data_IF_134874525425
#
_entry.id   IF_134874525425
#
_cell.length_a   1.000
_cell.length_b   1.000
_cell.length_c   1.000
_cell.angle_alpha   90.00
_cell.angle_beta   90.00
_cell.angle_gamma   90.00
#
_symmetry.space_group_name_H-M   'P 1'
#
loop_
_entity.id
_entity.type
_entity.pdbx_description
1 polymer ?
#
# COMPACT_ATOMS: atom_id res chain seq x y z
N UNK A 1 34.04 68.87 -36.06
CA UNK A 1 34.88 69.42 -34.38
C UNK A 1 33.46 68.63 -33.88
N UNK A 2 33.67 67.51 -32.96
CA UNK A 2 32.26 67.23 -32.18
C UNK A 2 31.29 67.23 -32.32
N UNK A 3 30.56 65.31 -32.64
CA UNK A 3 30.60 64.30 -32.07
C UNK A 3 29.20 64.48 -30.62
N UNK A 4 28.08 64.37 -30.80
CA UNK A 4 26.92 64.12 -29.88
C UNK A 4 26.73 62.75 -30.13
N UNK A 5 27.26 61.37 -29.94
CA UNK A 5 26.00 60.44 -29.42
C UNK A 5 25.25 60.24 -28.52
N UNK A 6 23.89 60.55 -28.57
CA UNK A 6 23.19 60.59 -27.75
C UNK A 6 23.05 58.70 -27.50
N UNK A 7 23.66 58.27 -26.30
CA UNK A 7 23.69 57.02 -26.04
C UNK A 7 22.06 56.82 -25.10
N UNK A 8 21.09 56.62 -25.82
CA UNK A 8 19.78 55.90 -24.69
C UNK A 8 20.34 54.90 -23.76
N UNK A 9 20.63 54.72 -22.84
CA UNK A 9 20.51 54.04 -21.85
C UNK A 9 19.19 53.24 -21.12
N UNK A 10 18.74 52.12 -22.20
CA UNK A 10 17.50 51.46 -21.82
C UNK A 10 17.65 50.43 -20.14
N UNK A 11 17.23 51.58 -19.18
CA UNK A 11 17.28 51.09 -17.73
C UNK A 11 16.21 49.40 -17.69
N UNK A 12 16.71 49.06 -17.08
CA UNK A 12 16.23 48.07 -15.94
C UNK A 12 14.47 47.22 -16.42
N UNK A 13 14.58 46.21 -16.90
CA UNK A 13 14.22 45.32 -16.01
C UNK A 13 14.41 44.16 -16.43
N UNK A 14 15.40 43.05 -15.11
CA UNK A 14 15.60 42.09 -15.29
C UNK A 14 14.70 41.49 -14.67
N UNK A 15 14.14 40.64 -15.44
CA UNK A 15 13.25 39.38 -15.37
C UNK A 15 14.13 38.56 -14.74
N UNK A 16 14.13 38.61 -13.34
CA UNK A 16 14.70 37.52 -12.13
C UNK A 16 13.77 36.47 -12.94
N UNK A 17 14.39 35.45 -13.09
CA UNK A 17 13.58 34.00 -13.53
C UNK A 17 13.83 34.04 -11.80
N UNK A 18 12.59 34.24 -11.16
CA UNK A 18 12.01 33.51 -9.85
C UNK A 18 11.27 32.25 -10.68
N UNK A 19 12.04 31.31 -10.33
CA UNK A 19 11.68 29.60 -10.61
C UNK A 19 10.34 29.61 -10.27
N UNK A 20 9.54 29.38 -11.26
CA UNK A 20 8.47 28.22 -11.12
C UNK A 20 8.92 26.76 -10.63
N UNK A 21 9.67 26.96 -9.75
CA UNK A 21 9.80 25.44 -8.34
C UNK A 21 9.01 25.11 -7.62
N UNK A 22 7.81 26.07 -7.20
CA UNK A 22 7.04 25.87 -5.97
C UNK A 22 5.50 24.53 -6.61
N UNK A 23 5.47 24.45 -7.56
CA UNK A 23 4.40 23.79 -8.27
C UNK A 23 4.64 22.10 -7.68
N UNK A 24 5.97 21.38 -7.52
CA UNK A 24 6.01 20.02 -6.99
C UNK A 24 6.22 19.62 -6.18
N UNK A 25 6.78 20.36 -4.94
CA UNK A 25 6.00 20.08 -2.92
C UNK A 25 4.67 20.16 -2.47
N UNK A 26 4.16 21.44 -3.37
CA UNK A 26 3.10 21.22 -3.16
C UNK A 26 1.60 20.01 -3.63
N UNK A 27 2.03 19.58 -4.92
CA UNK A 27 1.70 18.78 -5.35
C UNK A 27 1.81 17.11 -4.52
N UNK A 28 2.70 16.89 -4.25
CA UNK A 28 3.25 15.63 -3.71
C UNK A 28 2.83 15.51 -1.80
N UNK A 29 2.97 17.24 -1.42
CA UNK A 29 1.78 17.36 -0.24
C UNK A 29 0.22 17.20 -0.06
N UNK A 30 -0.61 17.21 -0.70
CA UNK A 30 -1.31 17.08 -1.37
C UNK A 30 -1.88 15.41 -1.68
N UNK A 31 -0.87 15.05 -2.80
CA UNK A 31 -0.71 13.38 -3.21
C UNK A 31 -0.87 12.80 -1.76
N UNK A 32 0.11 12.62 -0.88
CA UNK A 32 0.22 12.24 0.43
C UNK A 32 -0.56 12.48 1.17
N UNK A 33 -1.22 13.40 1.55
CA UNK A 33 -2.69 13.69 1.87
C UNK A 33 -3.84 12.75 2.14
N UNK A 34 -4.03 12.59 0.88
CA UNK A 34 -4.92 11.72 -0.08
C UNK A 34 -5.04 10.19 -0.13
N UNK A 35 -3.36 9.96 -0.36
CA UNK A 35 -3.16 8.41 -0.41
C UNK A 35 -1.88 7.74 0.07
N UNK A 36 -2.11 7.10 0.86
CA UNK A 36 -0.67 6.06 1.43
C UNK A 36 -0.17 5.39 0.33
N UNK A 37 1.30 5.06 0.28
CA UNK A 37 2.23 4.52 0.03
C UNK A 37 2.14 2.91 0.83
N UNK A 38 1.90 1.74 -0.24
CA UNK A 38 2.41 0.51 0.98
C UNK A 38 3.68 -0.08 -0.19
N UNK A 39 4.82 -0.27 0.53
CA UNK A 39 6.28 -0.36 -0.05
C UNK A 39 5.46 -1.56 -0.83
N UNK A 40 6.83 -2.38 -1.84
CA UNK A 40 6.39 -3.75 -2.60
C UNK A 40 6.69 -4.67 -1.71
N UNK A 41 5.93 -5.94 -1.69
CA UNK A 41 6.14 -7.24 -0.69
C UNK A 41 7.05 -8.40 -1.20
N UNK A 42 7.72 -8.88 -0.89
CA UNK A 42 8.50 -10.04 -1.08
C UNK A 42 7.60 -10.91 -0.03
N UNK A 43 6.60 -12.24 0.00
CA UNK A 43 5.98 -13.05 0.08
C UNK A 43 6.75 -14.70 0.13
N UNK A 44 7.83 -14.62 1.33
CA UNK A 44 8.53 -15.81 1.42
C UNK A 44 7.86 -17.26 2.52
N UNK A 45 8.65 -18.29 2.02
CA UNK A 45 7.86 -19.45 2.10
C UNK A 45 6.62 -20.34 1.48
N UNK A 46 6.59 -19.84 0.50
CA UNK A 46 5.70 -20.43 -0.45
C UNK A 46 5.65 -21.59 -0.91
N UNK A 47 6.95 -22.73 -1.05
CA UNK A 47 6.96 -24.00 -1.36
C UNK A 47 6.29 -24.92 -1.29
N UNK A 48 5.42 -24.91 -0.34
CA UNK A 48 4.47 -25.95 0.14
C UNK A 48 2.88 -25.20 -0.13
N UNK A 49 2.80 -24.26 -1.32
CA UNK A 49 1.56 -23.92 -1.30
C UNK A 49 1.72 -23.32 -3.29
N UNK A 50 2.78 -23.81 -3.46
CA UNK A 50 2.62 -23.89 -4.91
C UNK A 50 1.35 -24.70 -5.65
N UNK A 51 0.75 -24.02 -6.76
CA UNK A 51 -0.32 -24.41 -7.50
C UNK A 51 -1.44 -23.83 -6.88
N UNK A 52 -1.50 -22.75 -5.81
CA UNK A 52 -2.29 -22.30 -5.58
C UNK A 52 -2.63 -20.90 -5.28
N UNK A 53 -3.39 -19.64 -4.78
CA UNK A 53 -3.10 -18.59 -4.99
C UNK A 53 -3.16 -17.90 -3.56
N UNK A 54 -2.04 -16.60 -3.71
CA UNK A 54 -1.61 -15.79 -2.23
C UNK A 54 -2.72 -14.27 -2.86
N UNK A 55 -3.57 -14.32 -1.90
CA UNK A 55 -4.38 -12.63 -1.76
C UNK A 55 -3.82 -12.31 -0.89
N UNK A 56 -3.40 -11.04 -0.95
CA UNK A 56 -3.08 -10.17 0.35
C UNK A 56 -3.94 -8.61 0.23
N UNK A 57 -4.34 -8.42 0.94
CA UNK A 57 -5.48 -7.93 1.73
C UNK A 57 -5.25 -6.69 2.60
N UNK A 58 -5.14 -5.82 2.45
CA UNK A 58 -5.24 -4.46 2.45
C UNK A 58 -6.71 -3.60 3.34
N UNK A 59 -6.41 -3.42 4.76
CA UNK A 59 -7.34 -3.96 5.61
C UNK A 59 -8.17 -2.67 6.67
N UNK A 60 -8.93 -2.42 6.98
CA UNK A 60 -9.54 -2.19 8.65
C UNK A 60 -10.10 -3.52 9.30
N UNK A 61 -9.61 -3.94 10.14
CA UNK A 61 -9.95 -4.86 11.07
C UNK A 61 -9.32 -4.67 12.08
N UNK A 62 -9.88 -5.38 13.38
CA UNK A 62 -9.46 -5.77 14.25
C UNK A 62 -8.63 -7.28 15.03
N UNK A 63 -8.10 -7.42 15.52
CA UNK A 63 -7.63 -8.91 16.47
C UNK A 63 -8.10 -8.93 17.46
N UNK A 64 -8.86 -10.21 17.56
CA UNK A 64 -9.46 -10.46 19.16
C UNK A 64 -8.89 -10.64 20.01
N UNK A 65 -9.28 -9.98 20.72
CA UNK A 65 -7.77 -9.85 22.36
C UNK A 65 -7.59 -10.93 22.93
N UNK A 66 -7.97 -12.22 22.67
CA UNK A 66 -7.53 -13.66 23.42
C UNK A 66 -7.42 -14.67 22.28
N UNK A 67 -7.24 -14.24 20.70
CA UNK A 67 -7.16 -14.98 20.53
C UNK A 67 -5.56 -14.93 19.46
N UNK A 68 -4.74 -15.77 19.30
CA UNK A 68 -3.61 -15.38 18.09
C UNK A 68 -3.92 -15.89 16.48
N UNK A 69 -5.23 -16.73 16.74
CA UNK A 69 -5.35 -17.45 15.52
C UNK A 69 -6.16 -16.08 14.73
N UNK A 70 -5.22 -16.01 13.28
CA UNK A 70 -5.44 -15.22 12.10
C UNK A 70 -6.90 -14.47 11.28
N UNK A 71 -7.57 -16.52 11.48
CA UNK A 71 -8.81 -16.91 10.87
C UNK A 71 -9.69 -15.91 11.85
N UNK A 72 -9.40 -15.72 13.09
CA UNK A 72 -10.58 -14.98 13.83
C UNK A 72 -10.58 -13.51 13.60
N UNK A 73 -9.59 -12.75 13.01
CA UNK A 73 -9.77 -11.40 12.40
C UNK A 73 -10.66 -10.90 11.95
N UNK A 74 -11.65 -9.84 12.57
CA UNK A 74 -12.92 -9.00 11.91
C UNK A 74 -11.90 -8.24 11.34
N UNK A 75 -13.12 -8.05 9.98
CA UNK A 75 -12.55 -6.99 9.01
C UNK A 75 -13.72 -6.24 8.61
N UNK A 76 -13.83 -4.78 8.38
CA UNK A 76 -15.17 -4.17 8.18
C UNK A 76 -15.20 -3.82 7.10
N UNK A 77 -13.37 -3.58 6.25
CA UNK A 77 -13.54 -3.28 5.25
C UNK A 77 -11.91 -3.44 4.83
N UNK A 78 -12.00 -4.17 3.30
CA UNK A 78 -11.15 -3.97 2.57
C UNK A 78 -11.00 -3.18 1.19
N UNK A 79 -10.01 -2.47 1.48
CA UNK A 79 -9.17 -1.21 1.09
C UNK A 79 -8.74 -1.11 -0.66
N UNK A 80 -7.93 -2.58 -0.51
CA UNK A 80 -7.16 -3.25 -1.76
C UNK A 80 -7.11 -4.47 -1.71
N UNK A 81 -7.17 -4.98 -2.59
CA UNK A 81 -6.87 -6.83 -2.68
C UNK A 81 -6.13 -7.14 -3.81
N UNK A 82 -4.59 -7.98 -3.75
CA UNK A 82 -4.36 -8.37 -4.68
C UNK A 82 -3.98 -10.10 -4.71
N UNK A 83 -4.39 -10.52 -6.02
CA UNK A 83 -4.25 -12.12 -5.67
C UNK A 83 -2.65 -12.28 -6.98
N UNK A 84 -2.55 -13.15 -6.71
CA UNK A 84 -1.34 -13.80 -7.11
C UNK A 84 -1.00 -15.31 -7.37
N UNK A 85 -0.90 -16.00 -8.54
CA UNK A 85 -0.36 -17.66 -8.42
C UNK A 85 1.04 -17.83 -8.09
N UNK A 86 0.35 -18.64 -7.25
CA UNK A 86 2.06 -19.03 -6.37
C UNK A 86 2.64 -20.01 -7.42
N UNK A 87 4.01 -19.46 -7.92
CA UNK A 87 4.39 -20.27 -9.25
C UNK A 87 5.93 -20.79 -8.05
N UNK A 88 6.25 -19.79 -7.54
CA UNK A 88 7.92 -20.14 -6.69
C UNK A 88 7.58 -20.45 -5.19
N UNK A 89 8.68 -20.55 -4.09
CA UNK A 89 9.11 -20.25 -3.05
C UNK A 89 9.01 -18.73 -2.05
N UNK A 90 9.57 -17.96 -3.32
CA UNK A 90 8.85 -16.34 -3.30
C UNK A 90 8.40 -15.47 -4.49
N UNK A 91 7.05 -15.28 -3.76
CA UNK A 91 6.14 -14.08 -4.87
C UNK A 91 6.09 -12.32 -4.81
N UNK A 92 6.77 -11.76 -5.40
CA UNK A 92 6.77 -10.82 -5.17
C UNK A 92 5.28 -9.69 -5.48
N UNK A 93 5.02 -8.56 -4.89
CA UNK A 93 3.83 -7.87 -5.20
C UNK A 93 4.07 -6.59 -4.96
N UNK A 94 3.98 -5.70 -6.09
CA UNK A 94 4.44 -4.08 -6.38
C UNK A 94 3.75 -3.54 -5.38
N UNK A 95 4.34 -2.54 -5.19
CA UNK A 95 3.95 -0.94 -4.51
C UNK A 95 2.11 -1.25 -4.73
N UNK A 96 1.98 -0.72 -3.83
CA UNK A 96 0.38 -0.35 -3.80
C UNK A 96 -0.18 1.39 -3.29
N UNK A 97 -1.12 1.99 -3.93
CA UNK A 97 -1.45 2.89 -3.03
C UNK A 97 -3.23 2.77 -2.79
N UNK A 98 -3.24 3.39 -1.52
CA UNK A 98 -4.63 3.15 -0.75
C UNK A 98 -4.67 4.36 -0.49
N UNK A 99 -6.34 4.98 -0.74
CA UNK A 99 -6.32 6.05 -0.67
C UNK A 99 -7.11 6.19 1.23
N UNK A 100 -6.88 7.60 1.99
CA UNK A 100 -7.10 7.37 2.97
C UNK A 100 -8.71 8.50 3.14
N UNK A 101 -9.17 8.25 4.06
CA UNK A 101 -10.35 8.79 4.60
C UNK A 101 -10.44 9.75 5.55
N UNK A 102 -9.97 11.34 5.08
CA UNK A 102 -9.47 12.12 6.04
C UNK A 102 -8.15 11.58 6.96
N UNK A 103 -8.05 11.76 8.16
CA UNK A 103 -7.12 11.88 8.75
C UNK A 103 -6.83 10.53 9.59
N UNK A 104 -7.72 9.23 9.28
CA UNK A 104 -7.57 8.09 8.89
C UNK A 104 -6.80 6.90 8.36
N UNK A 105 -6.13 6.05 9.25
CA UNK A 105 -5.04 5.21 8.57
C UNK A 105 -6.02 4.84 7.35
N UNK A 106 -5.04 4.50 5.92
CA UNK A 106 -6.28 3.76 4.94
C UNK A 106 -6.48 2.55 5.84
N UNK A 107 -5.54 1.75 6.10
CA UNK A 107 -5.26 0.28 6.99
C UNK A 107 -5.27 0.59 8.06
N UNK A 108 -5.29 -0.52 8.66
CA UNK A 108 -4.68 -1.13 9.95
C UNK A 108 -3.87 -2.28 9.79
N UNK A 109 -4.31 -3.28 8.89
CA UNK A 109 -3.72 -4.68 8.69
C UNK A 109 -3.61 -4.76 7.39
N UNK A 110 -3.01 -6.04 7.22
CA UNK A 110 -2.39 -6.52 5.88
C UNK A 110 -2.53 -8.00 6.09
N UNK A 111 -3.18 -8.55 5.23
CA UNK A 111 -3.91 -9.94 5.76
C UNK A 111 -3.39 -11.04 4.32
N UNK A 112 -2.68 -12.46 4.40
CA UNK A 112 -1.94 -13.00 3.65
C UNK A 112 -3.00 -14.13 3.61
N UNK A 113 -3.65 -14.69 2.34
CA UNK A 113 -4.46 -16.06 2.56
C UNK A 113 -4.12 -16.23 1.32
N UNK A 114 -3.61 -17.71 1.57
CA UNK A 114 -3.25 -19.03 0.84
C UNK A 114 -4.74 -19.60 0.42
N UNK A 115 -5.05 -19.74 -1.07
CA UNK A 115 -6.45 -20.08 -1.06
C UNK A 115 -6.31 -21.50 -2.56
N UNK A 116 -6.63 -22.34 -2.43
CA UNK A 116 -7.18 -23.01 -3.53
C UNK A 116 -7.33 -22.61 -5.26
N UNK A 117 -7.84 -21.36 -4.91
CA UNK A 117 -8.49 -20.63 -6.29
C UNK A 117 -8.53 -19.37 -6.31
N UNK A 118 -8.45 -18.43 -7.30
CA UNK A 118 -8.04 -17.27 -7.12
C UNK A 118 -9.09 -15.96 -7.13
N UNK A 119 -10.33 -16.34 -6.64
CA UNK A 119 -11.36 -15.61 -6.29
C UNK A 119 -12.08 -15.80 -4.41
N UNK A 120 -10.71 -16.19 -3.73
CA UNK A 120 -11.01 -16.08 -2.61
C UNK A 120 -11.74 -14.64 -1.66
N UNK A 121 -12.67 -14.58 -0.77
CA UNK A 121 -13.73 -14.35 -0.25
C UNK A 121 -13.57 -14.26 1.29
N UNK A 122 -12.85 -13.13 1.89
CA UNK A 122 -13.33 -12.87 3.07
C UNK A 122 -14.40 -12.58 3.62
N UNK A 123 -14.79 -14.03 4.84
CA UNK A 123 -15.99 -13.82 5.86
C UNK A 123 -15.60 -13.48 7.15
N UNK A 124 -16.16 -12.86 7.73
CA UNK A 124 -15.70 -12.94 9.41
C UNK A 124 -16.95 -13.75 10.12
N UNK A 125 -16.06 -13.74 11.05
CA UNK A 125 -16.66 -15.07 12.25
C UNK A 125 -17.85 -15.23 12.32
N UNK A 126 -18.54 -13.59 12.34
CA UNK A 126 -19.98 -13.50 12.60
C UNK A 126 -21.04 -13.31 11.54
N UNK A 127 -20.17 -14.35 10.49
CA UNK A 127 -21.15 -14.38 8.82
C UNK A 127 -20.92 -13.15 7.68
N UNK A 128 -20.39 -12.14 8.23
CA UNK A 128 -20.52 -10.80 8.17
C UNK A 128 -19.70 -10.46 6.77
N UNK A 129 -19.88 -9.94 5.63
CA UNK A 129 -18.49 -10.25 4.49
C UNK A 129 -18.09 -8.53 4.48
N UNK A 130 -16.79 -8.08 4.48
CA UNK A 130 -16.10 -6.98 4.93
C UNK A 130 -16.93 -5.97 3.79
N UNK A 131 -17.08 -4.64 3.77
CA UNK A 131 -17.10 -3.61 2.84
C UNK A 131 -16.10 -3.95 1.68
N UNK A 132 -16.32 -3.34 0.43
CA UNK A 132 -14.97 -3.48 -0.85
C UNK A 132 -14.12 -4.74 -0.94
N UNK A 133 -15.14 -6.02 -0.13
CA UNK A 133 -14.47 -7.44 -0.61
C UNK A 133 -15.70 -7.66 -1.36
N UNK A 134 -15.53 -8.19 -2.84
CA UNK A 134 -16.18 -8.98 -3.66
C UNK A 134 -16.80 -10.42 -3.05
N UNK A 135 -17.93 -10.89 -2.84
CA UNK A 135 -18.55 -12.10 -1.62
C UNK A 135 -18.67 -13.19 -2.76
N UNK A 136 -17.98 -13.87 -2.61
CA UNK A 136 -18.05 -15.71 -3.69
C UNK A 136 -18.13 -16.59 -2.20
N UNK A 137 -18.23 -17.97 -3.07
CA UNK A 137 -18.69 -18.83 -2.48
C UNK A 137 -17.03 -19.23 -2.26
N UNK A 138 -15.87 -19.25 -2.59
CA UNK A 138 -14.98 -19.70 -2.63
C UNK A 138 -14.27 -19.07 -0.74
N UNK A 139 -14.33 -20.06 0.27
CA UNK A 139 -13.59 -19.54 1.49
C UNK A 139 -12.53 -20.19 1.81
N UNK A 140 -12.46 -20.98 1.47
CA UNK A 140 -11.11 -21.98 1.38
C UNK A 140 -9.97 -21.16 1.82
N UNK A 141 -9.38 -21.72 3.05
CA UNK A 141 -7.61 -20.89 2.97
C UNK A 141 -7.11 -22.13 3.61
N UNK A 142 -5.82 -22.33 3.14
CA UNK A 142 -4.75 -23.60 3.26
C UNK A 142 -4.09 -22.41 4.39
N UNK A 143 -4.00 -21.33 4.69
CA UNK A 143 -2.80 -20.50 5.21
C UNK A 143 -3.44 -19.16 5.03
N UNK A 144 -3.35 -18.56 6.64
CA UNK A 144 -3.94 -17.23 6.62
C UNK A 144 -2.83 -16.24 7.89
N UNK A 145 -1.95 -15.39 7.32
CA UNK A 145 -1.21 -14.73 8.14
C UNK A 145 -1.58 -13.20 7.84
N UNK A 146 -0.96 -12.75 9.09
CA UNK A 146 -1.20 -11.08 8.98
C UNK A 146 0.02 -10.42 9.49
N UNK A 147 0.12 -8.83 9.72
CA UNK A 147 1.09 -7.85 9.83
C UNK A 147 0.15 -6.70 9.82
N UNK A 148 0.92 -6.15 11.51
CA UNK A 148 -0.04 -4.48 11.60
C UNK A 148 0.80 -3.56 10.85
N UNK A 149 0.05 -2.73 10.62
CA UNK A 149 0.65 -1.70 9.45
C UNK A 149 1.65 -1.04 10.50
N UNK A 150 2.24 -0.72 11.75
CA UNK A 150 2.87 -0.46 12.39
C UNK A 150 4.11 -1.23 12.11
N UNK A 151 4.21 -2.54 11.88
CA UNK A 151 5.04 -3.04 11.23
C UNK A 151 6.13 -2.60 9.99
N UNK A 152 5.23 -2.22 8.46
CA UNK A 152 5.10 -1.53 7.64
C UNK A 152 5.64 -0.14 7.77
N UNK A 153 5.18 0.20 8.81
CA UNK A 153 5.47 1.81 8.95
C UNK A 153 6.58 2.17 9.71
N UNK A 154 7.21 0.76 10.29
CA UNK A 154 8.75 0.92 11.07
C UNK A 154 9.49 0.54 9.94
N UNK A 155 9.04 -0.41 8.96
CA UNK A 155 10.08 -1.07 7.90
C UNK A 155 10.36 0.39 6.93
N UNK A 156 8.95 0.78 6.52
CA UNK A 156 9.36 2.55 6.24
C UNK A 156 10.40 3.63 6.46
N UNK A 157 9.97 3.73 8.10
CA UNK A 157 10.86 4.32 8.59
C UNK A 157 12.64 4.08 8.80
N UNK A 158 12.75 2.82 8.04
CA UNK A 158 14.09 2.20 8.22
C UNK A 158 14.81 2.22 7.07
N UNK A 159 14.01 1.81 5.89
CA UNK A 159 14.19 1.19 4.60
C UNK A 159 13.33 1.94 3.62
N UNK A 160 12.92 3.29 3.87
CA UNK A 160 12.13 3.91 3.07
C UNK A 160 11.33 3.36 2.16
N UNK A 161 10.52 3.76 1.33
CA UNK A 161 9.20 3.64 0.96
C UNK A 161 9.32 2.78 -0.39
N UNK A 162 10.25 2.93 -1.04
CA UNK A 162 11.15 2.24 -2.31
C UNK A 162 11.53 1.15 -2.21
N UNK A 163 11.50 0.59 -0.58
CA UNK A 163 11.88 -0.98 -0.34
C UNK A 163 11.25 -1.95 -0.63
N UNK A 164 11.79 -3.10 -0.40
CA UNK A 164 10.78 -4.30 -0.30
C UNK A 164 10.71 -4.60 0.89
N UNK A 165 9.33 -5.11 1.31
CA UNK A 165 8.99 -5.77 2.31
C UNK A 165 9.41 -7.05 2.84
N UNK A 166 9.80 -7.49 3.58
CA UNK A 166 10.04 -9.20 3.47
C UNK A 166 9.10 -9.96 4.40
N UNK A 167 8.01 -10.39 3.91
CA UNK A 167 7.22 -11.27 4.60
C UNK A 167 7.31 -13.08 5.09
N UNK A 168 7.77 -13.61 6.00
CA UNK A 168 7.72 -14.66 6.04
C UNK A 168 6.38 -15.53 6.14
N UNK A 169 6.07 -15.63 5.83
CA UNK A 169 4.77 -16.54 6.09
C UNK A 169 4.66 -17.70 6.99
N UNK A 170 5.07 -17.71 8.51
CA UNK A 170 4.51 -18.55 9.41
C UNK A 170 3.70 -19.35 9.70
N UNK A 171 3.35 -20.42 10.34
CA UNK A 171 2.31 -21.28 10.67
C UNK A 171 2.44 -21.56 11.99
#
# INVERSE_FOLDING_TARGET
MRSLKLIIINALTLIIGLGLMSGSVSQRSAEAARFETIPSLQVNKLGNYRGQYLTVLYAVGSRPFISTDNSSISISQVKEARTVYISADAMSLPSVQVEKEGFRPSYNIVVFVVSPQANYSWVNADGSVPQGMTSTGNRLSSLINAINKTDVDGFITSQGENGTLQINLVK
#
